data_IF_406786747693
#
_entry.id   IF_406786747693
#
_cell.length_a   1.000
_cell.length_b   1.000
_cell.length_c   1.000
_cell.angle_alpha   90.00
_cell.angle_beta   90.00
_cell.angle_gamma   90.00
#
_symmetry.space_group_name_H-M   'P 1'
#
loop_
_entity.id
_entity.type
_entity.pdbx_description
1 polymer ?
#
# COMPACT_ATOMS: atom_id res chain seq x y z
N UNK A 1 12.69 -16.01 24.57
CA UNK A 1 11.78 -15.05 24.92
C UNK A 1 11.26 -15.29 23.49
N UNK A 2 10.43 -16.05 23.89
CA UNK A 2 8.82 -15.78 22.91
C UNK A 2 8.93 -14.63 22.19
N UNK A 3 8.93 -14.31 21.19
CA UNK A 3 7.90 -12.74 20.54
C UNK A 3 6.08 -13.16 20.82
N UNK A 4 6.12 -12.05 21.24
CA UNK A 4 4.61 -11.59 21.07
C UNK A 4 4.00 -12.12 20.28
N UNK A 5 2.98 -12.93 20.07
CA UNK A 5 2.50 -13.17 18.52
C UNK A 5 1.47 -12.53 18.22
N UNK A 6 1.82 -11.66 17.16
CA UNK A 6 0.97 -10.27 16.39
C UNK A 6 -0.56 -11.58 16.81
N UNK A 7 -1.49 -10.51 17.20
CA UNK A 7 -3.40 -10.71 16.96
C UNK A 7 -3.02 -11.05 15.57
N UNK A 8 -4.06 -11.69 14.76
CA UNK A 8 -4.97 -12.41 14.00
C UNK A 8 -4.89 -10.96 12.99
N UNK A 9 -5.64 -9.42 14.18
CA UNK A 9 -5.85 -8.67 13.31
C UNK A 9 -4.92 -7.48 12.71
N UNK A 10 -3.86 -7.76 13.28
CA UNK A 10 -2.89 -7.25 13.07
C UNK A 10 -1.95 -7.59 11.63
N UNK A 11 -1.99 -8.83 11.88
CA UNK A 11 -1.40 -10.04 10.56
C UNK A 11 -2.21 -9.59 9.27
N UNK A 12 -3.72 -9.74 9.41
CA UNK A 12 -4.73 -9.23 8.45
C UNK A 12 -4.04 -7.89 7.57
N UNK A 13 -4.14 -6.87 8.92
CA UNK A 13 -3.76 -5.61 8.30
C UNK A 13 -2.78 -5.76 7.78
N UNK A 14 -1.45 -5.97 8.01
CA UNK A 14 0.38 -6.12 7.80
C UNK A 14 -0.43 -6.58 6.20
N UNK A 15 -1.06 -7.54 5.93
CA UNK A 15 -1.51 -8.65 4.59
C UNK A 15 -2.18 -7.33 3.37
N UNK A 16 -3.14 -6.51 4.14
CA UNK A 16 -3.73 -5.58 3.33
C UNK A 16 -3.12 -4.46 3.06
N UNK A 17 -2.14 -4.12 3.78
CA UNK A 17 -0.71 -2.76 3.79
C UNK A 17 0.33 -3.55 2.30
N UNK A 18 0.27 -4.89 2.59
CA UNK A 18 1.53 -5.49 1.48
C UNK A 18 0.84 -5.67 0.29
N UNK A 19 -0.47 -5.98 0.18
CA UNK A 19 -1.15 -5.71 -0.95
C UNK A 19 -1.51 -4.31 -2.00
N UNK A 20 -1.58 -3.15 -1.00
CA UNK A 20 -1.04 -2.17 -1.35
C UNK A 20 0.01 -1.61 -2.00
N UNK A 21 0.79 -1.75 -1.28
CA UNK A 21 1.79 -1.45 -1.67
C UNK A 21 2.58 -2.27 -3.21
N UNK A 22 2.28 -3.40 -3.12
CA UNK A 22 2.31 -4.13 -4.47
C UNK A 22 1.50 -3.46 -5.47
N UNK A 23 0.29 -3.16 -5.05
CA UNK A 23 -0.53 -2.07 -6.33
C UNK A 23 0.77 -0.86 -6.85
N UNK A 24 0.95 -0.09 -5.65
CA UNK A 24 1.69 1.21 -5.83
C UNK A 24 3.16 0.54 -6.85
N UNK A 25 3.86 -0.52 -6.71
CA UNK A 25 5.16 -0.83 -7.45
C UNK A 25 4.38 -1.12 -8.76
N UNK A 26 3.80 -1.92 -9.04
CA UNK A 26 2.92 -1.74 -10.32
C UNK A 26 2.26 -0.55 -11.17
N UNK A 27 1.89 -0.17 -10.71
CA UNK A 27 1.38 1.27 -10.75
C UNK A 27 2.58 2.10 -11.19
N UNK A 28 3.40 2.60 -10.12
CA UNK A 28 4.86 3.03 -10.32
C UNK A 28 5.94 2.15 -11.92
N UNK A 29 6.06 1.22 -11.60
CA UNK A 29 6.52 0.33 -12.83
C UNK A 29 5.74 0.70 -13.93
N UNK A 30 4.64 0.82 -14.25
CA UNK A 30 3.61 0.99 -15.69
C UNK A 30 4.03 2.83 -15.70
N UNK A 31 4.06 3.31 -15.17
CA UNK A 31 4.51 5.17 -15.06
C UNK A 31 5.96 4.98 -15.30
N UNK A 32 6.73 4.41 -15.52
CA UNK A 32 8.64 4.13 -16.09
C UNK A 32 8.46 3.89 -17.63
N UNK A 33 7.60 2.94 -17.49
CA UNK A 33 7.26 2.34 -19.37
C UNK A 33 7.36 3.94 -19.91
N UNK A 34 7.39 2.99 -21.34
CA UNK A 34 6.98 4.61 -22.45
C UNK A 34 6.15 4.71 -22.90
N UNK A 35 5.05 4.30 -22.41
CA UNK A 35 3.51 4.01 -22.71
C UNK A 35 2.57 5.65 -22.69
N UNK A 36 2.02 6.09 -22.96
CA UNK A 36 1.22 7.45 -23.19
C UNK A 36 0.55 7.07 -21.32
N UNK A 37 0.78 7.31 -20.41
CA UNK A 37 0.07 7.67 -18.96
C UNK A 37 0.34 8.87 -18.33
N UNK A 38 -1.28 8.61 -18.00
CA UNK A 38 -1.80 9.85 -17.30
C UNK A 38 -1.08 10.47 -16.03
N UNK A 39 0.13 10.48 -16.20
CA UNK A 39 0.90 11.15 -14.54
C UNK A 39 0.30 11.82 -13.12
N UNK A 40 -0.17 12.67 -14.00
CA UNK A 40 -1.30 13.35 -12.97
C UNK A 40 -2.30 12.66 -12.29
N UNK A 41 -3.10 11.63 -12.91
CA UNK A 41 -3.84 10.84 -12.48
C UNK A 41 -3.24 9.89 -11.46
N UNK A 42 -2.17 9.18 -12.71
CA UNK A 42 -1.49 7.79 -11.33
C UNK A 42 -1.22 8.80 -10.08
N UNK A 43 -0.51 9.74 -9.84
CA UNK A 43 -0.17 10.80 -8.92
C UNK A 43 -1.44 10.28 -7.60
N UNK A 44 -2.73 10.80 -8.45
CA UNK A 44 -3.77 10.95 -7.18
C UNK A 44 -4.30 9.78 -6.80
N UNK A 45 -4.07 8.58 -7.59
CA UNK A 45 -4.30 6.94 -7.52
C UNK A 45 -3.23 6.74 -6.20
N UNK A 46 -2.10 6.88 -6.14
CA UNK A 46 -0.76 6.57 -5.30
C UNK A 46 -1.34 7.16 -3.99
N UNK A 47 -1.64 8.73 -3.67
CA UNK A 47 -1.67 9.28 -2.62
C UNK A 47 -2.96 8.79 -2.12
N UNK A 48 -3.76 7.98 -3.16
CA UNK A 48 -5.01 7.63 -2.43
C UNK A 48 -5.12 6.16 -1.69
N UNK A 49 -3.80 5.76 -2.08
CA UNK A 49 -3.48 4.04 -1.81
C UNK A 49 -2.41 4.33 -0.66
N UNK A 50 -2.02 5.43 -0.39
CA UNK A 50 -0.99 5.90 0.74
C UNK A 50 -1.80 6.28 2.09
N UNK A 51 -2.60 7.15 1.50
CA UNK A 51 -4.07 7.30 2.95
C UNK A 51 -4.72 6.30 3.33
N UNK A 52 -4.51 5.30 2.45
CA UNK A 52 -5.16 3.66 2.77
C UNK A 52 -4.41 3.25 3.79
N UNK A 53 -3.19 3.18 3.60
CA UNK A 53 -1.86 2.38 4.34
C UNK A 53 -2.03 3.42 5.71
N UNK A 54 -2.45 4.28 5.74
CA UNK A 54 -1.87 5.65 6.62
C UNK A 54 -2.77 5.08 7.99
N UNK A 55 -4.12 4.67 6.74
CA UNK A 55 -5.36 4.89 7.97
C UNK A 55 -5.52 3.25 8.63
N UNK A 56 -4.54 2.11 7.69
CA UNK A 56 -4.36 0.88 8.07
C UNK A 56 -3.47 0.82 9.49
N UNK A 57 -2.56 1.65 9.36
CA UNK A 57 -1.02 1.51 10.35
C UNK A 57 -1.80 2.46 11.44
N UNK A 58 -2.61 3.21 11.59
CA UNK A 58 -3.32 3.99 12.27
C UNK A 58 -4.24 3.42 13.16
N UNK A 59 -4.89 2.10 12.85
CA UNK A 59 -5.86 1.30 13.15
C UNK A 59 -5.24 -0.06 13.88
N UNK A 60 -3.65 -0.58 13.93
CA UNK A 60 -2.57 -1.21 14.23
C UNK A 60 -2.05 -0.83 15.00
N UNK A 61 -1.49 0.41 15.30
CA UNK A 61 -0.79 1.49 16.30
C UNK A 61 -1.11 1.33 17.31
#
# INVERSE_FOLDING_TARGET
>A
MEEPALSQEVLAALDEIDRILHQMLMLAELSASDGEINRPNLQIVLEHLQHKIDRIADRIS
#
